data_IF_527319898838
#
_entry.id   IF_527319898838
#
_cell.length_a   1.000
_cell.length_b   1.000
_cell.length_c   1.000
_cell.angle_alpha   90.00
_cell.angle_beta   90.00
_cell.angle_gamma   90.00
#
_symmetry.space_group_name_H-M   'P 1'
#
loop_
_entity.id
_entity.type
_entity.pdbx_description
1 polymer ?
#
# COMPACT_ATOMS: atom_id res chain seq x y z
N UNK A 1 46.82 -0.08 54.93
CA UNK A 1 46.74 0.04 54.05
C UNK A 1 47.02 -1.18 53.11
N UNK A 2 46.54 -0.40 51.99
CA UNK A 2 46.74 -1.27 50.91
C UNK A 2 46.19 -2.44 50.83
N UNK A 3 44.95 -2.36 50.13
CA UNK A 3 43.79 -2.35 48.90
C UNK A 3 44.95 -2.28 47.32
N UNK A 4 44.19 -3.96 46.74
CA UNK A 4 44.58 -3.77 45.75
C UNK A 4 44.33 -5.89 45.53
N UNK A 5 43.54 -6.25 44.52
CA UNK A 5 43.12 -6.21 43.50
C UNK A 5 41.89 -6.98 43.44
N UNK A 6 40.22 -6.57 43.75
CA UNK A 6 39.32 -7.14 42.99
C UNK A 6 38.76 -6.79 41.39
N UNK A 7 39.91 -7.24 40.61
CA UNK A 7 39.32 -7.22 39.15
C UNK A 7 38.88 -8.53 38.63
N UNK A 8 38.83 -9.57 38.84
CA UNK A 8 38.46 -10.90 38.31
C UNK A 8 37.55 -11.75 38.03
N UNK A 9 36.20 -10.78 38.50
CA UNK A 9 35.09 -11.71 37.79
C UNK A 9 34.37 -10.99 37.42
N UNK A 10 34.29 -9.49 36.55
CA UNK A 10 33.51 -8.72 36.03
C UNK A 10 33.19 -8.68 34.57
N UNK A 11 34.76 -9.48 34.15
CA UNK A 11 34.88 -9.16 32.61
C UNK A 11 33.96 -10.33 31.72
N UNK A 12 33.74 -11.10 32.51
CA UNK A 12 32.84 -12.40 31.98
C UNK A 12 31.14 -12.38 32.04
N UNK A 13 30.70 -11.44 33.05
CA UNK A 13 29.34 -11.07 32.79
C UNK A 13 28.80 -9.95 32.19
N UNK A 14 29.58 -9.51 31.59
CA UNK A 14 29.26 -8.03 30.52
C UNK A 14 28.99 -8.86 29.07
N UNK A 15 29.71 -10.24 28.74
CA UNK A 15 29.62 -10.60 27.14
C UNK A 15 27.82 -11.33 27.27
N UNK A 16 27.29 -11.33 27.92
CA UNK A 16 26.29 -12.30 28.24
C UNK A 16 25.15 -11.32 27.79
N UNK A 17 24.82 -10.35 28.07
CA UNK A 17 23.89 -9.09 27.88
C UNK A 17 23.40 -8.43 26.55
N UNK A 18 24.28 -9.15 25.47
CA UNK A 18 24.28 -8.55 24.13
C UNK A 18 23.65 -9.40 23.24
N UNK A 19 22.86 -10.30 23.68
CA UNK A 19 21.70 -11.02 23.28
C UNK A 19 20.60 -9.86 22.78
N UNK A 20 20.70 -8.86 21.88
CA UNK A 20 19.87 -7.85 21.22
C UNK A 20 18.46 -8.41 20.72
N UNK A 21 17.56 -8.65 20.94
CA UNK A 21 16.67 -9.21 19.89
C UNK A 21 16.75 -8.88 18.56
N UNK A 22 16.65 -9.34 17.45
CA UNK A 22 17.13 -8.72 16.63
C UNK A 22 15.58 -9.36 16.04
N UNK A 23 14.72 -8.10 16.48
CA UNK A 23 13.78 -7.76 15.52
C UNK A 23 13.85 -8.03 13.82
N UNK A 24 13.57 -8.94 13.32
CA UNK A 24 13.78 -9.74 12.26
C UNK A 24 12.35 -8.83 11.45
N UNK A 25 12.37 -7.50 11.04
CA UNK A 25 11.41 -6.96 10.45
C UNK A 25 11.17 -7.63 9.19
N UNK A 26 10.27 -8.81 9.49
CA UNK A 26 9.44 -9.45 8.06
C UNK A 26 9.17 -8.64 6.80
N UNK A 27 9.94 -8.53 6.27
CA UNK A 27 9.44 -7.71 4.54
C UNK A 27 8.03 -8.10 4.63
N UNK A 28 7.01 -7.19 4.01
CA UNK A 28 6.13 -7.36 4.43
C UNK A 28 6.26 -8.80 2.64
N UNK A 29 4.94 -9.70 2.76
CA UNK A 29 5.58 -11.02 1.65
C UNK A 29 4.96 -9.90 0.39
N UNK A 30 6.62 -9.97 -0.69
CA UNK A 30 5.63 -9.18 -1.67
C UNK A 30 4.40 -10.12 -2.37
N UNK A 31 3.48 -9.09 -3.19
CA UNK A 31 2.32 -9.46 -3.27
C UNK A 31 2.88 -10.26 -5.08
N UNK A 32 2.24 -11.47 -5.24
CA UNK A 32 2.11 -12.17 -6.66
C UNK A 32 1.23 -11.55 -7.42
N UNK A 33 0.76 -12.07 -8.73
CA UNK A 33 0.42 -11.73 -9.30
C UNK A 33 -1.45 -11.25 -9.11
N UNK A 34 -1.70 -12.75 -8.16
CA UNK A 34 -3.33 -12.58 -8.14
C UNK A 34 -3.81 -12.11 -6.95
N UNK A 35 -2.69 -11.22 -6.06
CA UNK A 35 -2.70 -10.71 -4.67
C UNK A 35 -2.79 -8.90 -5.57
N UNK A 36 -2.24 -8.73 -6.77
CA UNK A 36 -2.10 -7.56 -7.24
C UNK A 36 -3.77 -7.18 -7.85
N UNK A 37 -3.80 -8.50 -8.37
CA UNK A 37 -5.29 -8.16 -9.13
C UNK A 37 -6.32 -7.99 -8.20
N UNK A 38 -6.25 -9.34 -7.52
CA UNK A 38 -7.38 -8.91 -5.86
C UNK A 38 -7.67 -7.42 -5.84
N UNK A 39 -6.46 -6.84 -5.36
CA UNK A 39 -6.07 -5.45 -5.21
C UNK A 39 -7.20 -4.58 -5.90
N UNK A 40 -6.75 -4.62 -7.26
CA UNK A 40 -7.45 -3.82 -8.43
C UNK A 40 -9.32 -4.09 -8.24
N UNK A 41 -9.47 -4.97 -7.50
CA UNK A 41 -10.72 -5.36 -7.63
C UNK A 41 -11.40 -4.69 -6.28
N UNK A 42 -10.99 -4.54 -5.68
CA UNK A 42 -11.16 -4.77 -4.41
C UNK A 42 -11.11 -2.83 -4.36
N UNK A 43 -10.15 -2.33 -5.14
CA UNK A 43 -9.82 -0.55 -5.62
C UNK A 43 -10.98 -0.66 -5.93
N UNK A 44 -11.48 -1.06 -7.26
CA UNK A 44 -12.61 -0.85 -7.63
C UNK A 44 -13.80 -0.48 -7.01
N UNK A 45 -13.86 -1.92 -6.37
CA UNK A 45 -14.85 -1.77 -5.76
C UNK A 45 -15.57 -1.07 -4.54
N UNK A 46 -14.48 -0.88 -4.43
CA UNK A 46 -14.01 0.75 -3.21
C UNK A 46 -14.67 1.54 -2.98
N UNK A 47 -14.16 2.47 -4.63
CA UNK A 47 -14.71 3.65 -5.12
C UNK A 47 -16.12 3.90 -5.17
N UNK A 48 -17.30 2.82 -5.50
CA UNK A 48 -18.54 2.45 -5.93
C UNK A 48 -19.26 2.80 -4.24
N UNK A 49 -18.08 1.79 -3.22
CA UNK A 49 -18.69 1.89 -1.46
C UNK A 49 -18.31 3.46 -1.04
N UNK A 50 -17.50 4.04 -1.91
CA UNK A 50 -17.31 5.20 -0.98
C UNK A 50 -15.78 5.05 -0.07
N UNK A 51 -15.51 3.95 0.23
CA UNK A 51 -14.56 3.54 1.49
C UNK A 51 -13.34 3.63 1.55
N UNK A 52 -12.20 4.60 1.48
CA UNK A 52 -10.81 4.25 1.28
C UNK A 52 -10.83 3.73 2.04
N UNK A 53 -10.89 3.65 3.50
CA UNK A 53 -10.49 2.62 4.01
C UNK A 53 -10.33 1.44 4.46
N UNK A 54 -11.20 0.84 3.22
CA UNK A 54 -11.20 -0.34 2.90
C UNK A 54 -9.80 -1.06 2.47
N UNK A 55 -8.78 -0.11 1.74
CA UNK A 55 -7.51 -0.38 1.30
C UNK A 55 -6.71 0.04 2.13
N UNK A 56 -4.94 -0.88 1.81
CA UNK A 56 -4.11 -0.26 2.42
C UNK A 56 -3.17 0.74 1.91
N UNK A 57 -3.63 1.96 1.94
CA UNK A 57 -2.95 3.11 1.63
C UNK A 57 -1.97 3.25 2.70
N UNK A 58 -0.34 3.68 2.19
CA UNK A 58 0.48 4.16 2.76
C UNK A 58 0.32 5.68 3.32
N UNK A 59 0.53 5.93 4.28
CA UNK A 59 0.75 7.22 5.08
C UNK A 59 0.84 8.37 4.19
N UNK A 60 1.85 8.53 3.01
CA UNK A 60 2.23 9.31 2.38
C UNK A 60 1.84 8.85 0.73
N UNK A 61 0.59 9.38 -0.22
CA UNK A 61 0.44 8.46 -0.63
C UNK A 61 0.45 9.33 -2.37
N UNK A 62 0.73 9.52 -3.35
CA UNK A 62 1.00 10.12 -4.44
C UNK A 62 -0.36 10.02 -5.43
N UNK A 63 -1.88 10.63 -5.27
CA UNK A 63 -2.96 10.64 -5.61
C UNK A 63 -3.55 11.32 -6.90
N UNK A 64 -3.62 11.10 -8.02
CA UNK A 64 -4.15 11.55 -8.96
C UNK A 64 -4.99 11.24 -9.65
N UNK A 65 -6.30 12.20 -10.62
CA UNK A 65 -6.94 11.86 -11.34
C UNK A 65 -7.11 12.69 -12.79
N UNK A 66 -7.23 12.49 -13.74
CA UNK A 66 -7.09 12.91 -15.26
C UNK A 66 -6.49 14.19 -14.95
N UNK A 67 -5.34 14.48 -14.28
CA UNK A 67 -4.52 15.33 -13.76
C UNK A 67 -4.78 17.14 -14.57
N UNK A 68 -5.56 17.68 -14.63
CA UNK A 68 -5.61 19.47 -14.64
C UNK A 68 -3.70 19.67 -14.04
N UNK A 69 -3.17 20.37 -15.21
CA UNK A 69 -2.00 20.93 -14.90
C UNK A 69 -1.53 21.69 -13.53
N UNK A 70 -2.80 21.95 -12.81
CA UNK A 70 -2.59 23.14 -11.95
C UNK A 70 -3.15 22.52 -9.61
N UNK A 71 -3.53 20.85 -10.60
CA UNK A 71 -3.39 20.28 -9.33
C UNK A 71 -2.49 19.38 -8.89
N UNK A 72 -1.63 19.27 -8.07
CA UNK A 72 -0.57 18.69 -7.52
C UNK A 72 -0.59 17.03 -7.27
N UNK A 73 -1.47 17.09 -6.29
CA UNK A 73 -2.15 15.08 -5.81
C UNK A 73 -3.57 15.70 -5.14
N UNK A 74 -4.21 15.17 -5.39
CA UNK A 74 -5.80 14.58 -4.90
C UNK A 74 -5.64 13.75 -3.47
N UNK A 75 -6.38 14.29 -2.62
CA UNK A 75 -6.65 13.67 -1.24
C UNK A 75 -7.11 12.30 -1.49
N UNK A 76 -7.14 11.45 -1.21
CA UNK A 76 -7.58 10.08 -0.92
C UNK A 76 -9.03 10.05 -0.44
N UNK A 77 -10.14 9.84 -1.61
CA UNK A 77 -11.15 9.84 -0.94
C UNK A 77 -12.09 11.11 -1.66
N UNK A 78 -11.65 11.99 -2.80
CA UNK A 78 -11.49 12.69 -3.60
C UNK A 78 -12.02 12.38 -5.28
N UNK A 79 -12.72 13.02 -5.77
CA UNK A 79 -13.04 12.94 -7.00
C UNK A 79 -14.17 11.79 -7.73
N UNK A 80 -13.30 10.85 -8.67
CA UNK A 80 -13.92 9.60 -8.34
C UNK A 80 -14.71 8.91 -7.32
N UNK A 81 -13.97 9.17 -6.63
CA UNK A 81 -14.28 8.22 -4.83
C UNK A 81 -15.98 9.09 -4.45
N UNK A 82 -16.01 10.69 -4.52
CA UNK A 82 -17.00 10.45 -4.43
C UNK A 82 -18.46 10.95 -5.48
N UNK A 83 -17.88 10.55 -6.67
CA UNK A 83 -18.98 10.45 -7.61
C UNK A 83 -19.18 9.24 -8.16
N UNK A 84 -18.49 8.18 -7.55
CA UNK A 84 -19.11 6.59 -8.43
C UNK A 84 -20.53 6.21 -7.93
N UNK A 85 -21.15 5.51 -8.73
CA UNK A 85 -22.22 5.19 -8.47
C UNK A 85 -22.41 4.03 -8.85
N UNK A 86 -21.82 3.63 -9.50
CA UNK A 86 -22.07 1.96 -9.70
C UNK A 86 -21.38 1.27 -10.59
N UNK A 87 -20.72 -0.11 -11.23
CA UNK A 87 -19.93 -1.17 -11.07
C UNK A 87 -19.29 -2.09 -10.65
N UNK A 88 -18.15 -2.04 -11.21
CA UNK A 88 -17.40 -2.25 -12.51
C UNK A 88 -18.39 -3.60 -13.55
N UNK A 89 -18.71 -2.73 -14.45
CA UNK A 89 -19.60 -3.81 -15.25
C UNK A 89 -18.88 -5.44 -15.92
N UNK A 90 -19.51 -5.73 -16.82
CA UNK A 90 -18.17 -7.14 -17.49
C UNK A 90 -16.94 -6.97 -17.97
N UNK A 91 -16.84 -6.38 -18.93
CA UNK A 91 -15.99 -5.35 -19.53
C UNK A 91 -14.77 -5.11 -18.13
N UNK A 92 -14.20 -5.62 -18.17
CA UNK A 92 -12.74 -5.34 -16.97
C UNK A 92 -11.19 -6.02 -17.40
N UNK A 93 -10.02 -5.33 -17.61
CA UNK A 93 -9.05 -5.88 -18.10
C UNK A 93 -8.14 -5.82 -16.36
N UNK A 94 -7.23 -6.57 -16.03
CA UNK A 94 -6.15 -6.43 -15.33
C UNK A 94 -5.15 -6.82 -15.34
N UNK A 95 -4.33 -5.79 -15.20
CA UNK A 95 -2.96 -6.21 -15.45
C UNK A 95 -1.75 -6.22 -14.26
N UNK A 96 -1.23 -6.88 -14.16
CA UNK A 96 -0.33 -7.29 -12.90
C UNK A 96 1.32 -7.42 -12.85
N UNK A 97 2.33 -6.55 -12.38
CA UNK A 97 3.56 -6.71 -12.60
C UNK A 97 4.34 -6.96 -10.95
N UNK A 98 4.40 -8.42 -10.57
CA UNK A 98 4.89 -8.42 -9.45
C UNK A 98 6.33 -8.00 -8.80
N UNK A 99 7.17 -8.01 -10.13
CA UNK A 99 8.44 -7.39 -9.88
C UNK A 99 8.31 -5.73 -9.93
N UNK A 100 7.65 -5.46 -10.32
CA UNK A 100 7.54 -4.07 -10.36
C UNK A 100 6.49 -4.05 -8.57
N UNK A 101 5.98 -4.69 -8.54
CA UNK A 101 4.68 -4.35 -7.26
C UNK A 101 3.84 -3.34 -7.67
N UNK A 102 2.86 -3.45 -8.88
CA UNK A 102 2.26 -2.51 -9.67
C UNK A 102 1.41 -3.56 -10.34
N UNK A 103 0.14 -2.67 -10.42
CA UNK A 103 -1.31 -3.15 -10.89
C UNK A 103 -2.24 -1.94 -11.88
N UNK A 104 -2.40 -2.52 -12.74
CA UNK A 104 -3.22 -1.66 -13.63
C UNK A 104 -4.95 -2.18 -14.03
N UNK A 105 -5.78 -1.73 -14.33
CA UNK A 105 -7.15 -1.84 -14.77
C UNK A 105 -7.41 -0.98 -16.03
N UNK A 106 -8.61 -1.48 -16.79
CA UNK A 106 -9.40 -0.69 -17.50
C UNK A 106 -10.34 -1.59 -17.13
N UNK A 107 -11.94 -0.73 -16.51
CA UNK A 107 -13.02 -0.98 -16.05
C UNK A 107 -14.06 -0.09 -16.78
N UNK A 108 -15.80 -0.58 -17.12
CA UNK A 108 -16.40 -0.04 -17.29
C UNK A 108 -16.94 0.52 -15.97
N UNK A 109 -17.28 1.66 -15.62
CA UNK A 109 -18.39 1.95 -14.22
C UNK A 109 -19.24 3.27 -14.44
N UNK A 110 -19.27 3.41 -12.99
CA UNK A 110 -20.51 4.96 -13.71
C UNK A 110 -20.23 5.82 -12.61
N UNK A 111 -20.32 7.33 -13.05
CA UNK A 111 -19.91 8.36 -12.27
C UNK A 111 -21.37 8.92 -12.64
N UNK A 112 -22.07 9.86 -11.66
CA UNK A 112 -23.21 9.94 -11.79
C UNK A 112 -23.60 9.85 -12.29
N UNK A 113 -24.22 8.35 -12.48
CA UNK A 113 -24.91 7.61 -13.39
C UNK A 113 -24.79 6.96 -14.84
N UNK A 114 -23.54 8.19 -15.13
CA UNK A 114 -23.23 7.85 -16.50
C UNK A 114 -22.13 7.51 -16.52
N UNK A 115 -21.96 6.03 -17.78
CA UNK A 115 -21.35 5.31 -18.10
C UNK A 115 -19.76 5.90 -18.12
N UNK A 116 -18.50 5.50 -17.81
CA UNK A 116 -17.01 5.91 -17.69
C UNK A 116 -16.56 4.56 -18.03
N UNK A 117 -14.88 5.04 -18.69
CA UNK A 117 -14.04 3.54 -19.14
C UNK A 117 -13.24 4.53 -17.82
N UNK A 118 -12.71 3.35 -16.83
CA UNK A 118 -11.93 4.03 -15.93
C UNK A 118 -10.66 2.75 -15.93
N UNK A 119 -9.61 4.00 -16.42
CA UNK A 119 -7.97 3.75 -16.48
C UNK A 119 -7.33 3.89 -15.11
N UNK A 120 -6.77 2.95 -14.62
CA UNK A 120 -5.85 2.88 -13.46
C UNK A 120 -5.35 2.25 -13.07
N UNK A 121 -4.02 2.74 -12.21
CA UNK A 121 -2.90 2.65 -11.96
C UNK A 121 -2.31 2.34 -10.60
N UNK A 122 -2.26 1.41 -9.87
CA UNK A 122 -0.95 1.66 -8.87
C UNK A 122 -0.27 0.72 -8.30
N UNK A 123 0.60 1.31 -6.99
CA UNK A 123 2.16 0.85 -7.29
C UNK A 123 1.99 0.83 -5.42
N UNK A 124 2.91 -0.32 -5.62
CA UNK A 124 2.92 -1.06 -3.50
C UNK A 124 4.43 -0.90 -3.29
N UNK A 125 4.43 0.17 -1.92
CA UNK A 125 5.88 -0.70 -0.80
C UNK A 125 5.67 -0.67 0.16
N UNK A 126 6.43 -1.74 0.57
CA UNK A 126 5.34 -2.97 1.90
C UNK A 126 4.05 -3.30 2.17
N UNK A 127 3.84 -3.81 0.81
CA UNK A 127 2.27 -3.71 0.92
C UNK A 127 1.39 -2.96 0.64
N UNK A 128 1.49 -1.95 0.90
CA UNK A 128 1.02 -0.50 0.94
C UNK A 128 0.92 0.20 -0.38
N UNK A 129 -0.67 0.95 -0.65
CA UNK A 129 -0.47 2.19 -2.21
C UNK A 129 0.28 2.84 -1.80
N UNK A 130 0.57 3.50 -2.62
CA UNK A 130 1.76 4.57 -2.19
C UNK A 130 1.50 5.39 -4.14
#
# INVERSE_FOLDING_TARGET
MKLHRLVIPFALLVLLAMLGTIDTVLAAPQCDRQCLVDLMQKYVQALVKHDPKALPFAEKVKFTENSEKTVEFLEVGKGLWENATGGPTEFQIYAADPEAQAAACLVVMKEKDKDILLGARMKLEDGKIT
#
